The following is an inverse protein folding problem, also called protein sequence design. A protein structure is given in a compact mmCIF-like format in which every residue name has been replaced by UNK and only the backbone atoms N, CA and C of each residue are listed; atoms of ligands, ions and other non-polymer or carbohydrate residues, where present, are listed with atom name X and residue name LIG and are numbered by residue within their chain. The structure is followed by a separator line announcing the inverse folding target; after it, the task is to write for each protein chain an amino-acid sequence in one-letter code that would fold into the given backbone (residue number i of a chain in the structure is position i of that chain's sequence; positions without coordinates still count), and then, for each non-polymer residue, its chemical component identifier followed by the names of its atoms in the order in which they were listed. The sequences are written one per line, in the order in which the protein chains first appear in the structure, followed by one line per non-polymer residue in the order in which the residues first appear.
data_IF_924915890150
#
_entry.id   IF_924915890150
#
_cell.length_a   1.000
_cell.length_b   1.000
_cell.length_c   1.000
_cell.angle_alpha   90.00
_cell.angle_beta   90.00
_cell.angle_gamma   90.00
#
_symmetry.space_group_name_H-M   'P 1'
#
loop_
_entity.id
_entity.type
_entity.pdbx_description
1 polymer ?
#
# COMPACT_ATOMS: atom_id res chain seq x y z
N UNK A 1 -0.02 -22.97 -13.58
CA UNK A 1 0.97 -21.74 -13.20
C UNK A 1 1.66 -22.13 -11.71
N UNK A 2 1.03 -22.12 -10.88
CA UNK A 2 1.56 -22.18 -9.55
C UNK A 2 2.58 -22.93 -9.41
N UNK A 3 2.73 -24.22 -9.80
CA UNK A 3 3.98 -25.06 -9.81
C UNK A 3 4.88 -25.02 -10.14
N UNK A 4 5.17 -23.95 -11.11
CA UNK A 4 5.90 -24.06 -12.07
C UNK A 4 6.69 -22.14 -11.10
N UNK A 5 5.77 -21.75 -10.76
CA UNK A 5 6.40 -20.13 -9.54
C UNK A 5 6.92 -21.08 -8.79
N UNK A 6 6.21 -21.93 -8.18
CA UNK A 6 7.05 -22.50 -7.05
C UNK A 6 8.49 -23.35 -7.25
N UNK A 7 8.51 -24.02 -7.96
CA UNK A 7 9.58 -24.52 -8.99
C UNK A 7 10.60 -23.30 -9.42
N UNK A 8 10.82 -22.20 -10.08
CA UNK A 8 11.22 -21.16 -9.99
C UNK A 8 11.62 -20.58 -8.79
N UNK A 9 11.22 -20.53 -7.57
CA UNK A 9 11.61 -19.88 -6.66
C UNK A 9 12.34 -21.07 -5.75
N UNK A 10 11.99 -21.86 -5.93
CA UNK A 10 13.06 -23.29 -5.75
C UNK A 10 14.29 -23.02 -6.10
N UNK A 11 14.43 -22.50 -7.19
CA UNK A 11 15.45 -22.66 -8.16
C UNK A 11 16.30 -20.97 -7.88
N UNK A 12 15.57 -20.19 -7.26
CA UNK A 12 15.94 -19.29 -6.78
C UNK A 12 16.46 -19.53 -5.59
N UNK A 13 16.23 -19.66 -4.97
CA UNK A 13 17.13 -20.35 -3.46
C UNK A 13 18.22 -20.73 -3.59
N UNK A 14 17.85 -21.74 -4.30
CA UNK A 14 19.68 -22.16 -4.88
C UNK A 14 20.70 -21.44 -5.42
N UNK A 15 20.25 -20.64 -5.91
CA UNK A 15 20.84 -19.45 -6.86
C UNK A 15 20.93 -18.45 -6.00
N UNK A 16 19.95 -18.03 -4.88
CA UNK A 16 20.48 -16.93 -3.79
C UNK A 16 21.38 -17.62 -2.62
N UNK A 17 21.34 -19.24 -2.09
CA UNK A 17 22.43 -19.79 -1.12
C UNK A 17 24.12 -19.48 -1.64
N UNK A 18 24.15 -19.67 -3.35
CA UNK A 18 24.99 -19.68 -3.64
C UNK A 18 26.23 -18.50 -4.02
N UNK A 19 25.35 -17.14 -4.13
CA UNK A 19 26.21 -16.18 -4.85
C UNK A 19 25.26 -14.77 -3.64
N UNK A 20 26.38 -14.17 -3.16
CA UNK A 20 25.77 -12.36 -2.65
C UNK A 20 25.42 -11.48 -3.64
N UNK A 21 25.63 -11.74 -4.89
CA UNK A 21 25.80 -10.83 -5.97
C UNK A 21 24.09 -11.25 -6.72
N UNK A 22 23.98 -12.45 -6.30
CA UNK A 22 22.71 -12.55 -6.61
C UNK A 22 21.24 -12.43 -5.80
N UNK A 23 21.61 -12.23 -4.56
CA UNK A 23 20.88 -11.91 -3.48
C UNK A 23 21.02 -10.56 -3.81
N UNK A 24 21.58 -9.41 -4.07
CA UNK A 24 21.69 -8.24 -3.87
C UNK A 24 20.85 -7.46 -5.04
N UNK A 25 21.16 -8.41 -6.50
CA UNK A 25 20.70 -8.10 -7.69
C UNK A 25 18.83 -8.43 -7.65
N UNK A 26 18.59 -9.18 -6.88
CA UNK A 26 17.31 -9.38 -6.30
C UNK A 26 16.72 -8.67 -5.33
N UNK A 27 17.60 -8.45 -4.28
CA UNK A 27 17.18 -7.06 -3.31
C UNK A 27 16.82 -6.16 -4.07
N UNK A 28 17.79 -5.23 -5.20
CA UNK A 28 17.67 -4.22 -5.86
C UNK A 28 16.37 -4.22 -6.98
N UNK A 29 16.03 -5.31 -7.91
CA UNK A 29 15.13 -5.69 -8.46
C UNK A 29 13.33 -5.61 -7.77
N UNK A 30 13.49 -5.97 -6.66
CA UNK A 30 12.45 -6.35 -5.71
C UNK A 30 11.92 -4.81 -5.13
N UNK A 31 13.26 -4.01 -4.75
CA UNK A 31 13.25 -2.64 -4.61
C UNK A 31 12.22 -1.91 -5.56
N UNK A 32 13.01 -1.69 -6.76
CA UNK A 32 12.50 -1.28 -7.94
C UNK A 32 10.55 -1.65 -8.50
N UNK A 33 10.22 -2.98 -8.14
CA UNK A 33 9.15 -3.34 -8.49
C UNK A 33 8.03 -2.80 -6.73
N UNK A 34 8.70 -3.17 -5.75
CA UNK A 34 7.76 -2.27 -4.57
C UNK A 34 8.09 -0.86 -4.83
N UNK A 35 8.61 -0.09 -5.23
CA UNK A 35 8.56 1.41 -5.38
C UNK A 35 7.64 1.86 -6.69
N UNK A 36 7.72 0.49 -7.68
CA UNK A 36 6.83 1.12 -8.81
C UNK A 36 5.35 0.89 -8.54
N UNK A 37 4.69 -0.25 -7.09
CA UNK A 37 3.74 -0.83 -6.89
C UNK A 37 3.18 0.31 -5.75
N UNK A 38 4.31 1.48 -5.12
CA UNK A 38 3.89 2.24 -3.63
C UNK A 38 3.81 1.88 -2.81
N UNK A 39 4.73 0.89 -2.21
CA UNK A 39 5.13 0.38 -1.20
C UNK A 39 6.43 1.15 -0.81
N UNK A 40 6.46 2.40 -0.48
CA UNK A 40 7.81 3.04 -0.30
C UNK A 40 8.87 2.46 0.84
N UNK A 41 7.45 2.15 1.75
CA UNK A 41 8.30 1.54 3.42
C UNK A 41 9.67 0.41 3.24
N UNK A 42 8.66 -0.72 2.47
CA UNK A 42 9.29 -1.70 2.35
C UNK A 42 10.14 -1.91 0.98
N UNK A 43 9.95 -1.13 -0.09
CA UNK A 43 11.13 -0.96 -1.32
C UNK A 43 12.24 -0.11 -0.55
N UNK A 44 11.98 1.02 1.03
CA UNK A 44 13.14 1.17 1.25
C UNK A 44 14.08 0.41 2.33
N UNK A 45 13.42 -0.59 3.19
CA UNK A 45 13.72 -1.48 3.88
C UNK A 45 14.56 -2.69 2.79
N UNK A 46 13.67 -2.67 1.78
CA UNK A 46 15.07 -3.98 0.76
C UNK A 46 16.79 -2.99 0.25
N UNK A 47 16.21 -1.61 0.22
CA UNK A 47 17.61 -0.58 -0.31
C UNK A 47 18.20 -0.84 0.63
N UNK A 48 18.01 -0.66 2.24
CA UNK A 48 18.75 -0.88 3.47
C UNK A 48 19.73 -2.00 3.83
N UNK A 49 18.68 -2.96 3.11
CA UNK A 49 19.05 -4.84 3.02
C UNK A 49 20.18 -5.21 1.93
N UNK A 50 20.14 -4.31 0.86
CA UNK A 50 20.71 -4.44 -0.22
C UNK A 50 22.37 -3.40 0.36
N UNK A 51 22.35 -2.70 0.41
CA UNK A 51 23.32 -1.78 1.41
C UNK A 51 24.16 -2.54 2.40
N UNK A 52 23.37 -3.15 3.51
CA UNK A 52 23.57 -4.07 4.37
C UNK A 52 24.86 -5.19 3.86
N UNK A 53 24.34 -5.88 2.81
CA UNK A 53 24.91 -6.69 1.99
C UNK A 53 26.30 -6.53 1.70
N UNK A 54 26.37 -5.63 1.39
CA UNK A 54 27.58 -4.25 0.29
C UNK A 54 28.67 -4.32 1.42
N UNK A 55 28.27 -3.57 2.54
CA UNK A 55 29.14 -3.31 3.83
C UNK A 55 29.76 -4.57 4.08
N UNK A 56 28.77 -6.63 4.04
CA UNK A 56 29.57 -7.31 4.93
C UNK A 56 30.36 -7.36 3.19
N UNK A 57 29.82 -7.41 2.25
CA UNK A 57 30.82 -8.12 0.85
C UNK A 57 32.10 -7.66 1.49
N UNK A 58 32.22 -5.65 1.19
CA UNK A 58 33.52 -5.00 1.28
C UNK A 58 34.00 -5.37 2.44
N UNK A 59 33.77 -6.12 3.68
CA UNK A 59 34.30 -6.09 4.99
C UNK A 59 34.94 -7.59 4.84
N UNK A 60 34.63 -8.43 3.96
CA UNK A 60 34.82 -9.77 3.83
C UNK A 60 34.22 -11.08 4.66
N UNK A 61 32.98 -10.41 5.30
CA UNK A 61 31.69 -11.11 6.29
C UNK A 61 31.46 -12.32 5.23
N UNK A 62 31.51 -12.90 4.84
CA UNK A 62 30.92 -13.95 4.12
C UNK A 62 29.62 -14.63 5.10
N UNK A 63 30.47 -15.81 5.85
CA UNK A 63 29.92 -16.05 6.61
C UNK A 63 28.50 -16.02 7.37
N UNK A 64 28.99 -14.46 7.75
CA UNK A 64 27.99 -13.76 8.38
C UNK A 64 26.63 -13.27 7.41
N UNK A 65 27.17 -12.69 6.38
CA UNK A 65 26.02 -12.38 4.96
C UNK A 65 25.30 -13.35 4.69
N UNK A 66 26.03 -14.91 4.54
CA UNK A 66 24.83 -16.08 4.34
C UNK A 66 24.25 -16.07 5.64
N UNK A 67 24.66 -16.61 6.38
CA UNK A 67 23.57 -16.96 7.31
C UNK A 67 22.52 -16.15 7.45
N UNK A 68 22.75 -14.58 7.61
CA UNK A 68 21.83 -13.45 7.98
C UNK A 68 20.85 -13.87 6.53
N UNK A 69 21.28 -13.76 5.71
CA UNK A 69 20.24 -14.56 3.95
C UNK A 69 19.58 -15.49 4.27
N UNK A 70 20.27 -16.33 4.51
CA UNK A 70 19.06 -18.02 5.35
C UNK A 70 18.06 -17.74 5.86
N UNK A 71 18.20 -17.08 7.14
CA UNK A 71 17.16 -16.72 8.18
C UNK A 71 15.84 -16.15 7.48
N UNK A 72 16.64 -14.99 6.63
CA UNK A 72 15.42 -14.25 5.87
C UNK A 72 15.08 -14.45 4.90
N UNK A 73 15.56 -15.45 4.26
CA UNK A 73 14.93 -15.92 3.08
C UNK A 73 14.06 -17.49 3.77
N UNK A 74 14.30 -17.91 4.82
CA UNK A 74 13.38 -19.18 5.44
C UNK A 74 12.28 -18.13 6.16
N UNK A 75 12.69 -17.06 6.31
CA UNK A 75 11.25 -16.52 6.88
C UNK A 75 10.33 -15.95 6.18
N UNK A 76 10.85 -15.06 4.76
CA UNK A 76 10.05 -15.15 3.56
C UNK A 76 9.24 -16.29 2.70
N UNK A 77 9.86 -17.51 2.30
CA UNK A 77 9.31 -19.10 2.22
C UNK A 77 8.20 -19.15 3.37
N UNK A 78 8.31 -18.86 4.15
CA UNK A 78 7.13 -19.01 5.57
C UNK A 78 6.08 -17.94 5.17
N UNK A 79 5.91 -16.72 5.10
CA UNK A 79 4.98 -16.02 4.54
C UNK A 79 4.49 -15.89 3.76
N UNK A 80 5.04 -16.32 2.35
CA UNK A 80 4.31 -16.58 1.42
C UNK A 80 3.59 -18.18 1.31
N UNK A 81 4.43 -19.17 2.19
CA UNK A 81 3.47 -19.93 2.42
C UNK A 81 1.99 -19.93 3.40
N UNK A 82 2.13 -19.21 4.21
CA UNK A 82 1.12 -18.69 5.36
C UNK A 82 0.05 -17.38 3.98
N UNK A 83 0.31 -16.92 3.02
CA UNK A 83 -0.27 -16.42 2.35
C UNK A 83 -1.52 -16.92 0.85
N UNK A 84 -0.48 -18.12 0.58
CA UNK A 84 -1.07 -19.13 -0.47
C UNK A 84 -1.63 -20.14 0.46
N UNK A 85 -1.47 -20.40 1.86
CA UNK A 85 -2.87 -21.42 2.31
C UNK A 85 -3.52 -20.33 3.22
N UNK A 86 -3.77 -19.01 3.43
CA UNK A 86 -4.23 -18.07 3.28
C UNK A 86 -5.72 -17.44 1.97
N UNK A 87 -5.30 -17.93 1.17
CA UNK A 87 -6.01 -17.52 -0.49
C UNK A 87 -6.72 -18.78 -0.44
N UNK A 88 -6.45 -20.19 0.12
CA UNK A 88 -7.41 -21.26 0.05
C UNK A 88 -7.90 -21.44 1.09
N UNK A 89 -8.37 -20.95 1.93
CA UNK A 89 -9.26 -20.85 3.17
C UNK A 89 -10.46 -20.24 3.33
N UNK A 90 -11.18 -20.61 2.87
CA UNK A 90 -12.77 -20.23 2.63
C UNK A 90 -13.29 -19.17 4.04
N UNK A 91 -13.17 -17.77 3.64
CA UNK A 91 -13.51 -16.30 4.47
C UNK A 91 -14.06 -16.87 5.27
N UNK A 92 -15.13 -17.74 5.49
CA UNK A 92 -15.89 -17.69 6.93
C UNK A 92 -15.29 -18.78 7.49
N UNK A 93 -14.20 -19.33 7.68
CA UNK A 93 -13.67 -19.84 9.03
C UNK A 93 -12.66 -18.97 9.48
N UNK A 94 -12.95 -17.79 10.67
CA UNK A 94 -12.88 -17.10 11.09
C UNK A 94 -11.47 -17.28 12.22
N UNK A 95 -11.77 -19.08 12.49
CA UNK A 95 -10.52 -19.41 13.65
C UNK A 95 -9.54 -19.86 12.84
N UNK A 96 -9.03 -20.50 11.41
CA UNK A 96 -8.25 -20.95 10.81
C UNK A 96 -7.29 -20.17 10.59
N UNK A 97 -8.33 -18.85 10.27
CA UNK A 97 -7.83 -17.35 9.78
C UNK A 97 -6.63 -16.83 10.72
N UNK A 98 -7.25 -16.73 12.04
CA UNK A 98 -6.87 -16.63 12.81
C UNK A 98 -5.47 -16.96 13.57
N UNK A 99 -6.02 -18.17 13.95
CA UNK A 99 -4.55 -19.06 13.99
C UNK A 99 -3.38 -18.51 12.64
N UNK A 100 -3.54 -18.57 11.94
CA UNK A 100 -2.53 -18.06 11.34
C UNK A 100 -1.53 -17.22 11.04
N UNK A 101 -2.69 -15.73 11.62
CA UNK A 101 -2.19 -14.47 12.26
C UNK A 101 -1.06 -14.49 13.04
N UNK A 102 -1.60 -15.27 13.99
CA UNK A 102 -0.73 -15.81 15.35
C UNK A 102 0.40 -16.50 15.21
N UNK A 103 0.23 -17.20 14.11
CA UNK A 103 1.42 -17.93 13.80
C UNK A 103 2.71 -16.85 13.02
N UNK A 104 2.08 -16.33 12.20
CA UNK A 104 2.82 -15.45 11.44
C UNK A 104 3.18 -14.03 12.33
N UNK A 105 2.63 -14.00 13.47
CA UNK A 105 3.17 -12.80 14.49
C UNK A 105 4.05 -13.84 15.43
N UNK A 106 3.67 -14.93 15.60
CA UNK A 106 4.98 -15.65 16.46
C UNK A 106 6.15 -15.96 15.66
N UNK A 107 6.44 -16.57 14.37
CA UNK A 107 7.48 -16.54 13.40
C UNK A 107 8.05 -15.05 13.17
N UNK A 108 7.63 -13.81 13.19
CA UNK A 108 7.78 -12.55 13.17
C UNK A 108 8.40 -12.40 14.57
N UNK A 109 7.55 -12.13 15.55
CA UNK A 109 8.57 -12.19 17.08
C UNK A 109 9.60 -12.74 16.88
N UNK A 110 9.63 -14.53 16.94
CA UNK A 110 10.56 -15.57 17.41
C UNK A 110 12.08 -14.39 16.06
N UNK A 111 11.92 -14.11 15.12
CA UNK A 111 13.01 -14.25 14.46
C UNK A 111 13.72 -12.75 14.70
N UNK A 112 12.81 -11.61 15.00
CA UNK A 112 13.09 -9.85 14.75
C UNK A 112 13.28 -9.96 16.37
N UNK A 113 12.78 -10.34 17.41
CA UNK A 113 12.89 -10.12 18.75
C UNK A 113 13.80 -11.41 19.46
N UNK A 114 14.03 -12.22 18.86
CA UNK A 114 15.22 -13.41 19.51
C UNK A 114 16.43 -13.66 18.51
N UNK A 115 16.06 -14.30 17.28
CA UNK A 115 17.03 -14.17 16.65
C UNK A 115 17.96 -13.45 16.06
N UNK A 116 17.59 -12.33 15.08
CA UNK A 116 18.16 -11.22 14.82
C UNK A 116 19.45 -10.41 15.93
N UNK A 117 18.56 -10.15 16.94
CA UNK A 117 18.99 -9.30 17.75
C UNK A 117 20.31 -10.18 18.73
N UNK A 118 19.91 -11.24 19.27
CA UNK A 118 20.59 -12.02 20.43
C UNK A 118 21.86 -12.55 18.81
N UNK A 119 21.62 -13.35 17.73
CA UNK A 119 22.59 -13.74 17.26
C UNK A 119 23.11 -12.87 16.04
N UNK A 120 23.14 -12.18 15.66
CA UNK A 120 23.58 -11.19 14.63
C UNK A 120 23.61 -9.67 15.22
N UNK A 121 22.58 -8.92 16.29
CA UNK A 121 22.94 -7.58 16.46
C UNK A 121 23.98 -7.42 17.84
N UNK A 122 23.91 -8.25 18.62
CA UNK A 122 24.62 -8.07 19.83
C UNK A 122 25.81 -8.92 19.53
N UNK A 123 26.53 -9.96 18.87
CA UNK A 123 27.66 -10.30 18.32
C UNK A 123 28.26 -9.07 17.56
N UNK A 124 27.03 -8.42 16.67
CA UNK A 124 28.59 -7.16 15.91
C UNK A 124 28.76 -5.92 16.48
N UNK A 125 27.27 -5.82 17.80
CA UNK A 125 28.00 -4.78 18.73
C UNK A 125 29.36 -4.83 19.19
N UNK A 126 29.18 -6.07 19.84
CA UNK A 126 30.09 -6.19 20.41
C UNK A 126 32.16 -7.03 19.59
N UNK A 127 31.43 -7.31 18.56
CA UNK A 127 32.76 -7.22 17.16
C UNK A 127 33.39 -6.42 17.76
N UNK A 128 34.73 -5.99 17.17
CA UNK A 128 35.62 -4.81 16.82
C UNK A 128 35.17 -3.73 16.36
N UNK A 129 35.48 -2.61 17.36
CA UNK A 129 34.94 -1.58 17.21
C UNK A 129 35.06 -0.74 15.88
N UNK A 130 35.87 -1.16 15.14
CA UNK A 130 36.11 -0.21 13.53
C UNK A 130 34.94 -0.59 12.43
N UNK A 131 34.22 -1.64 12.94
CA UNK A 131 32.80 -1.84 12.05
C UNK A 131 31.84 -0.72 12.56
N UNK A 132 31.90 0.46 12.68
CA UNK A 132 30.99 1.29 12.70
C UNK A 132 29.71 1.47 11.68
N UNK A 133 30.07 1.32 10.62
CA UNK A 133 29.39 1.75 9.36
C UNK A 133 28.49 0.37 9.14
N UNK A 134 28.82 -1.03 9.55
CA UNK A 134 27.97 -1.80 9.64
C UNK A 134 27.30 -2.10 11.02
N UNK A 135 27.69 -1.57 12.00
CA UNK A 135 26.40 -1.62 12.97
C UNK A 135 25.63 -0.45 12.85
N UNK A 136 25.90 0.41 12.36
CA UNK A 136 25.01 1.59 11.37
C UNK A 136 24.23 1.45 10.28
N UNK A 137 24.19 0.82 9.67
CA UNK A 137 23.44 -0.06 8.24
C UNK A 137 22.78 -1.16 8.97
N UNK A 138 23.02 -2.04 9.98
CA UNK A 138 22.63 -3.47 10.55
C UNK A 138 21.16 -2.19 11.55
N UNK A 139 21.37 -1.32 12.14
CA UNK A 139 20.48 -1.04 13.14
C UNK A 139 20.00 0.02 12.72
N UNK A 140 19.67 0.51 11.56
CA UNK A 140 18.95 1.52 10.17
C UNK A 140 17.80 0.47 9.94
N UNK A 141 18.45 -0.56 9.17
CA UNK A 141 17.51 -1.63 8.30
C UNK A 141 16.91 -2.69 9.51
N UNK A 142 17.72 -2.68 10.65
CA UNK A 142 16.69 -3.46 11.69
C UNK A 142 15.26 -2.63 12.14
N UNK A 143 15.81 -1.16 12.43
CA UNK A 143 14.33 -0.47 12.34
C UNK A 143 13.53 -0.41 11.63
N UNK A 144 14.15 -0.25 10.48
CA UNK A 144 12.91 -0.45 9.05
C UNK A 144 12.34 -1.87 9.08
N UNK A 145 12.99 -3.16 9.57
CA UNK A 145 11.95 -3.98 9.64
C UNK A 145 10.78 -4.28 10.83
N UNK A 146 11.43 -3.28 12.22
CA UNK A 146 10.03 -3.54 12.95
C UNK A 146 8.84 -2.56 12.44
N UNK A 147 9.59 -1.27 11.71
CA UNK A 147 8.53 -0.36 11.54
C UNK A 147 7.36 -1.41 10.19
N UNK A 148 8.04 -1.91 9.34
CA UNK A 148 7.17 -2.98 8.70
C UNK A 148 6.60 -3.91 9.42
N UNK A 149 6.67 -3.72 10.66
CA UNK A 149 5.64 -5.34 11.34
C UNK A 149 4.48 -5.19 11.77
N UNK A 150 3.96 -6.51 11.33
CA UNK A 150 2.54 -6.82 11.38
C UNK A 150 1.71 -6.21 12.80
N UNK A 151 2.66 -6.01 13.43
CA UNK A 151 2.13 -5.30 14.95
C UNK A 151 1.89 -3.79 14.51
N UNK A 152 2.61 -3.16 14.12
CA UNK A 152 2.65 -1.46 13.57
C UNK A 152 1.62 -1.78 12.31
N UNK A 153 1.32 -2.81 11.58
CA UNK A 153 -0.25 -2.95 11.02
C UNK A 153 -1.28 -2.93 11.99
N UNK A 154 -1.61 -3.71 12.55
CA UNK A 154 -2.27 -3.98 13.69
C UNK A 154 -2.83 -2.68 14.32
N UNK A 155 -1.76 -2.11 14.72
CA UNK A 155 -2.07 -0.91 15.27
C UNK A 155 -2.69 0.30 13.93
N UNK A 156 -2.05 0.52 13.24
CA UNK A 156 -2.56 1.23 12.23
C UNK A 156 -4.20 1.15 11.80
N UNK A 157 -4.39 -0.44 11.84
CA UNK A 157 -5.61 -1.05 11.16
C UNK A 157 -6.66 -0.07 12.94
N UNK A 158 -6.33 -0.19 14.02
CA UNK A 158 -7.22 0.51 15.11
C UNK A 158 -6.91 1.74 14.79
N UNK A 159 -6.14 2.05 14.75
CA UNK A 159 -6.24 3.54 14.95
C UNK A 159 -6.93 4.41 13.28
N UNK A 160 -6.47 3.61 12.75
CA UNK A 160 -6.85 5.12 10.97
C UNK A 160 -8.06 3.96 10.26
N UNK A 161 -8.33 3.01 10.59
CA UNK A 161 -9.32 1.95 9.64
C UNK A 161 -10.60 2.30 10.33
N UNK A 162 -10.90 3.48 10.58
CA UNK A 162 -13.00 3.25 11.64
C UNK A 162 -13.53 2.52 10.40
N UNK A 163 -13.87 2.47 9.47
CA UNK A 163 -14.60 2.27 8.80
C UNK A 163 -14.14 0.79 7.90
N UNK A 164 -15.30 0.26 7.69
CA UNK A 164 -14.97 -1.35 6.85
C UNK A 164 -14.06 -0.96 5.24
N UNK A 165 -14.44 -0.23 4.55
CA UNK A 165 -14.27 0.45 3.49
C UNK A 165 -12.70 0.64 3.30
N UNK A 166 -12.21 1.47 4.59
CA UNK A 166 -10.92 1.79 4.71
C UNK A 166 -9.83 0.93 4.54
N UNK A 167 -9.67 -0.62 4.46
CA UNK A 167 -8.90 -1.33 4.52
C UNK A 167 -9.16 -2.49 4.01
N UNK A 168 -8.04 -3.19 3.12
CA UNK A 168 -8.02 -4.47 1.98
C UNK A 168 -8.70 -5.81 3.04
N UNK A 169 -8.67 -5.91 4.07
CA UNK A 169 -9.79 -6.78 4.83
C UNK A 169 -10.81 -6.70 5.12
N UNK A 170 -11.57 -5.54 4.59
CA UNK A 170 -13.06 -5.41 5.01
C UNK A 170 -13.51 -4.93 6.54
N UNK A 171 -13.81 -5.32 6.84
CA UNK A 171 -14.42 -5.53 8.37
C UNK A 171 -13.45 -6.22 9.50
N UNK A 172 -12.23 -6.96 9.05
CA UNK A 172 -11.78 -7.48 9.93
C UNK A 172 -10.37 -7.43 9.77
N UNK A 173 -9.90 -7.12 11.02
CA UNK A 173 -8.35 -6.70 11.25
C UNK A 173 -7.23 -7.85 10.94
N UNK A 174 -7.96 -9.48 11.35
CA UNK A 174 -7.29 -10.37 10.58
C UNK A 174 -6.94 -10.35 9.00
N UNK A 175 -7.97 -10.08 8.61
CA UNK A 175 -7.78 -10.02 6.94
C UNK A 175 -6.75 -8.70 6.55
N UNK A 176 -6.92 -7.51 7.45
CA UNK A 176 -5.30 -6.76 6.88
C UNK A 176 -4.48 -7.19 7.34
N UNK A 177 -4.03 -7.88 8.29
CA UNK A 177 -2.80 -8.17 8.26
C UNK A 177 -2.34 -8.93 7.65
N UNK A 178 -3.42 -10.07 6.69
CA UNK A 178 -2.81 -11.13 5.86
C UNK A 178 -2.60 -10.87 4.45
N UNK A 179 -3.44 -9.32 4.46
CA UNK A 179 -3.57 -9.00 3.34
C UNK A 179 -2.72 -7.83 2.60
N UNK A 180 -1.78 -7.85 1.88
CA UNK A 180 -1.10 -6.54 1.19
C UNK A 180 -2.05 -6.00 0.40
N UNK A 181 -2.33 -4.60 0.63
CA UNK A 181 -2.88 -3.67 -0.14
C UNK A 181 -2.35 -3.52 -1.83
N UNK A 182 -2.73 -4.61 -2.63
CA UNK A 182 -2.66 -4.55 -3.68
C UNK A 182 -3.22 -3.65 -4.66
N UNK A 183 -1.93 -2.72 -6.01
CA UNK A 183 -2.68 -1.71 -6.92
C UNK A 183 -3.94 -2.13 -7.05
N UNK A 184 -3.88 -3.31 -7.41
CA UNK A 184 -5.45 -3.97 -8.22
C UNK A 184 -6.69 -3.86 -7.79
N UNK A 185 -6.20 -4.58 -6.08
CA UNK A 185 -7.69 -4.01 -4.98
C UNK A 185 -7.94 -2.60 -4.96
N UNK A 186 -7.05 -1.84 -4.29
CA UNK A 186 -7.19 -0.23 -4.59
C UNK A 186 -7.82 0.31 -5.57
N UNK A 187 -7.70 0.19 -6.52
CA UNK A 187 -8.11 0.33 -8.19
C UNK A 187 -9.51 -0.31 -7.97
N UNK A 188 -10.10 -1.63 -7.75
CA UNK A 188 -11.05 -2.39 -7.81
C UNK A 188 -11.83 -1.34 -6.94
N UNK A 189 -11.32 -1.46 -5.21
CA UNK A 189 -12.18 -0.58 -4.97
C UNK A 189 -12.45 1.08 -5.01
N UNK A 190 -11.52 1.08 -5.78
CA UNK A 190 -11.87 2.85 -5.83
C UNK A 190 -12.99 2.89 -7.13
N UNK A 191 -12.91 1.77 -8.08
CA UNK A 191 -13.79 1.99 -8.73
C UNK A 191 -15.51 1.54 -8.53
N UNK A 192 -15.09 0.10 -8.02
CA UNK A 192 -16.61 0.24 -6.51
C UNK A 192 -17.05 1.36 -5.80
N UNK A 193 -16.49 2.08 -5.09
CA UNK A 193 -16.72 3.02 -4.31
C UNK A 193 -17.45 4.61 -5.74
N UNK A 194 -16.55 4.97 -6.64
CA UNK A 194 -17.18 5.38 -7.60
C UNK A 194 -18.70 5.33 -8.52
N UNK A 195 -18.66 3.54 -8.34
CA UNK A 195 -20.02 2.87 -8.93
C UNK A 195 -20.84 3.39 -8.01
N UNK A 196 -21.03 3.05 -6.93
CA UNK A 196 -21.63 3.14 -5.61
C UNK A 196 -22.51 4.98 -5.55
N UNK A 197 -21.04 5.92 -5.40
CA UNK A 197 -21.81 7.59 -5.22
C UNK A 197 -22.26 7.34 -6.72
N UNK A 198 -21.53 7.00 -7.89
CA UNK A 198 -22.99 7.34 -9.44
C UNK A 198 -23.93 6.73 -9.05
N UNK A 199 -24.42 5.63 -8.25
CA UNK A 199 -25.68 5.25 -8.07
C UNK A 199 -26.34 5.94 -7.34
N UNK A 200 -25.64 6.75 -5.83
CA UNK A 200 -26.39 7.48 -5.09
C UNK A 200 -26.62 8.90 -5.62
N UNK A 201 -25.93 9.03 -6.92
CA UNK A 201 -26.26 10.27 -7.53
C UNK A 201 -27.53 10.31 -8.02
N UNK A 202 -27.67 9.08 -8.96
CA UNK A 202 -28.90 8.40 -9.67
C UNK A 202 -30.12 8.34 -9.17
N UNK A 203 -30.01 7.74 -7.68
CA UNK A 203 -31.02 7.64 -6.82
C UNK A 203 -31.41 9.10 -6.47
N UNK A 204 -31.02 9.90 -5.98
CA UNK A 204 -31.30 11.70 -5.81
C UNK A 204 -32.00 12.09 -6.93
N UNK A 205 -31.27 12.21 -8.14
CA UNK A 205 -31.79 12.68 -9.65
C UNK A 205 -33.11 11.87 -9.68
N UNK A 206 -33.34 10.73 -9.58
CA UNK A 206 -34.69 9.76 -10.11
C UNK A 206 -35.89 10.57 -8.75
N UNK A 207 -35.20 10.83 -7.22
CA UNK A 207 -35.93 11.12 -6.17
C UNK A 207 -36.14 12.90 -6.60
N UNK A 208 -35.27 13.75 -7.08
CA UNK A 208 -35.87 14.95 -7.91
C UNK A 208 -36.43 15.10 -8.68
N UNK A 209 -36.89 14.34 -9.43
CA UNK A 209 -37.16 14.23 -10.84
C UNK A 209 -38.99 13.78 -11.16
N UNK A 210 -39.36 13.01 -9.54
CA UNK A 210 -40.47 12.93 -9.48
C UNK A 210 -41.73 13.69 -8.75
N UNK A 211 -40.39 14.91 -8.43
CA UNK A 211 -41.42 16.37 -7.42
C UNK A 211 -41.11 17.38 -8.20
N UNK A 212 -40.30 17.54 -9.18
CA UNK A 212 -39.99 18.77 -9.86
C UNK A 212 -40.72 18.84 -11.13
N UNK A 213 -41.62 18.42 -11.99
CA UNK A 213 -42.05 18.26 -13.05
C UNK A 213 -43.06 19.64 -13.77
N UNK A 214 -43.37 20.17 -12.84
CA UNK A 214 -44.37 21.64 -12.68
C UNK A 214 -43.16 22.89 -12.52
N UNK A 215 -42.27 22.92 -11.25
CA UNK A 215 -41.76 24.02 -10.79
C UNK A 215 -40.41 24.25 -12.04
N UNK A 216 -40.05 23.27 -12.59
CA UNK A 216 -38.84 23.78 -13.52
C UNK A 216 -39.22 24.33 -14.57
N UNK A 217 -40.41 23.77 -15.44
CA UNK A 217 -40.79 24.27 -16.60
C UNK A 217 -41.26 26.02 -16.30
N UNK A 218 -41.78 26.41 -14.88
CA UNK A 218 -42.18 27.90 -14.45
C UNK A 218 -41.18 28.64 -14.37
N UNK A 219 -40.46 27.82 -13.24
CA UNK A 219 -39.11 28.20 -13.48
C UNK A 219 -38.28 29.07 -13.98
N UNK A 220 -38.08 27.91 -15.10
CA UNK A 220 -37.33 28.27 -16.38
C UNK A 220 -37.91 29.12 -16.84
N UNK A 221 -39.12 29.08 -17.39
CA UNK A 221 -40.08 30.54 -18.37
C UNK A 221 -39.80 31.48 -17.60
N UNK A 222 -40.03 31.71 -16.26
CA UNK A 222 -39.91 33.16 -15.59
C UNK A 222 -38.31 33.97 -15.59
N UNK A 223 -37.57 32.73 -15.91
CA UNK A 223 -36.18 33.21 -16.20
C UNK A 223 -35.69 33.45 -17.54
N UNK A 224 -36.12 32.94 -18.68
CA UNK A 224 -36.19 33.30 -19.44
C UNK A 224 -37.10 34.62 -19.90
N UNK A 225 -38.86 34.99 -19.17
CA UNK A 225 -38.81 36.13 -19.93
C UNK A 225 -38.26 36.99 -18.88
N UNK A 226 -37.36 37.32 -17.99
CA UNK A 226 -36.54 38.40 -17.58
C UNK A 226 -35.37 38.74 -17.92
N UNK A 227 -34.64 37.47 -18.61
CA UNK A 227 -33.61 37.72 -19.36
C UNK A 227 -33.79 38.52 -20.75
N UNK A 228 -34.96 38.00 -21.48
CA UNK A 228 -35.73 39.11 -22.56
C UNK A 228 -36.26 40.51 -22.05
N UNK A 229 -36.33 40.51 -20.93
CA UNK A 229 -36.78 41.75 -20.90
C UNK A 229 -35.22 42.39 -20.16
N UNK A 230 -34.21 42.05 -19.96
CA UNK A 230 -32.94 42.56 -19.41
C UNK A 230 -32.31 43.26 -20.80
N UNK A 231 -32.48 42.06 -21.85
CA UNK A 231 -31.72 42.37 -23.08
C UNK A 231 -32.44 43.67 -24.16
N UNK A 232 -33.63 43.43 -23.75
CA UNK A 232 -34.38 44.66 -24.32
C UNK A 232 -34.29 46.11 -23.34
N UNK A 233 -34.13 45.85 -22.00
CA UNK A 233 -33.38 47.17 -21.54
C UNK A 233 -31.97 47.64 -22.12
N UNK A 234 -30.82 46.73 -22.09
CA UNK A 234 -29.58 46.73 -22.26
C UNK A 234 -29.70 47.46 -24.15
N UNK A 235 -30.38 46.89 -25.16
CA UNK A 235 -30.90 47.92 -26.30
C UNK A 235 -31.36 48.95 -26.46
N UNK A 236 -32.32 49.48 -25.38
CA UNK A 236 -32.61 50.86 -25.18
C UNK A 236 -31.42 52.02 -24.48
N UNK A 237 -30.75 51.34 -23.29
CA UNK A 237 -29.56 51.91 -22.79
C UNK A 237 -28.58 52.21 -24.30
N UNK A 238 -28.06 51.20 -24.67
CA UNK A 238 -27.10 51.86 -26.32
C UNK A 238 -27.93 52.54 -26.82
N UNK A 239 -29.02 52.35 -27.36
CA UNK A 239 -29.91 53.74 -28.37
C UNK A 239 -29.66 54.75 -27.61
N UNK A 240 -29.89 55.43 -26.31
CA UNK A 240 -30.19 56.65 -25.73
C UNK A 240 -28.66 56.80 -25.55
N UNK A 241 -27.36 56.10 -25.26
CA UNK A 241 -25.63 56.47 -25.76
C UNK A 241 -25.39 56.90 -26.96
N UNK A 242 -26.54 56.10 -28.23
CA UNK A 242 -26.17 56.31 -29.46
C UNK A 242 -26.86 58.03 -29.72
N UNK A 243 -27.89 58.22 -29.53
CA UNK A 243 -28.77 59.63 -29.65
C UNK A 243 -27.75 60.22 -28.62
N UNK A 244 -27.63 60.60 -27.49
CA UNK A 244 -26.71 61.23 -26.53
C UNK A 244 -25.48 61.68 -27.45
N UNK A 245 -24.53 60.92 -27.86
CA UNK A 245 -23.61 61.05 -28.99
C UNK A 245 -23.70 61.35 -30.11
N UNK A 246 -24.73 61.79 -30.89
CA UNK A 246 -25.26 62.46 -32.18
C UNK A 246 -25.75 63.52 -31.64
N UNK A 247 -25.80 64.15 -30.71
CA UNK A 247 -25.98 65.33 -30.21
C UNK A 247 -25.36 66.54 -29.85
N UNK A 248 -24.33 65.70 -29.20
CA UNK A 248 -22.39 66.12 -28.90
C UNK A 248 -22.13 66.52 -30.51
#
# INVERSE_FOLDING_TARGET
MVLLECLLQLRSLRSLLLSNSNSLRDAVFESVVKLSNGDYSEAFSNVLYATLLMCCLSMRLENYSILLNLYIAVYFTFEEFFLLFACHVDRKRSIQLTCFVILKFCTWSYLFLNVLPFGFLIPTLYARSDLFMLKFCFWLWYCSCIWNSPLLKLLYHQIYHTHPKDCAGGDSAIQCILSNDWKGYRHFRNLEHAYYELKLHQSREKMHSSETGENVSMTAFQTIKCVVSLKRKLKRLRENREQLAKQQ
#
